data_IF_465546258834
#
_entry.id   IF_465546258834
#
_cell.length_a   1.000
_cell.length_b   1.000
_cell.length_c   1.000
_cell.angle_alpha   90.00
_cell.angle_beta   90.00
_cell.angle_gamma   90.00
#
_symmetry.space_group_name_H-M   'P 1'
#
loop_
_entity.id
_entity.type
_entity.pdbx_description
1 polymer ?
#
# COMPACT_ATOMS: atom_id res chain seq x y z
N UNK A 1 14.06 -33.97 -40.37
CA UNK A 1 14.27 -33.08 -40.43
C UNK A 1 14.42 -32.51 -38.84
N UNK A 2 15.28 -32.17 -38.34
CA UNK A 2 16.05 -31.99 -36.78
C UNK A 2 15.67 -30.44 -36.47
N UNK A 3 14.85 -30.16 -35.50
CA UNK A 3 14.69 -28.91 -35.34
C UNK A 3 15.91 -28.45 -34.65
N UNK A 4 17.23 -27.73 -34.93
CA UNK A 4 17.87 -27.19 -33.78
C UNK A 4 17.09 -26.19 -32.69
N UNK A 5 17.19 -26.23 -31.50
CA UNK A 5 16.88 -25.38 -30.57
C UNK A 5 18.14 -24.56 -30.56
N UNK A 6 18.10 -23.43 -31.23
CA UNK A 6 19.43 -22.14 -30.46
C UNK A 6 18.83 -21.82 -29.40
N UNK A 7 19.95 -22.14 -28.18
CA UNK A 7 19.94 -21.63 -26.97
C UNK A 7 20.59 -20.51 -27.25
N UNK A 8 19.85 -18.86 -26.93
CA UNK A 8 19.98 -17.73 -27.11
C UNK A 8 20.38 -17.36 -25.43
N UNK A 9 22.04 -17.52 -24.89
CA UNK A 9 22.18 -16.80 -24.07
C UNK A 9 21.37 -15.13 -23.56
N UNK A 10 20.84 -15.39 -22.49
CA UNK A 10 19.92 -14.19 -22.16
C UNK A 10 21.56 -12.77 -21.69
N UNK A 11 21.07 -11.81 -23.13
CA UNK A 11 21.33 -10.73 -23.18
C UNK A 11 21.36 -9.87 -21.90
N UNK A 12 22.26 -9.47 -21.46
CA UNK A 12 22.23 -8.03 -20.17
C UNK A 12 21.44 -7.05 -19.74
N UNK A 13 21.16 -6.67 -21.81
CA UNK A 13 19.95 -6.15 -21.29
C UNK A 13 19.37 -6.42 -22.99
N UNK A 14 18.41 -6.71 -23.52
CA UNK A 14 18.02 -6.81 -25.09
C UNK A 14 17.43 -5.74 -25.45
N UNK A 15 17.80 -4.43 -24.86
CA UNK A 15 17.71 -3.10 -25.32
C UNK A 15 18.10 -2.00 -24.56
N UNK A 16 19.71 -1.53 -25.29
CA UNK A 16 20.61 -0.63 -24.46
C UNK A 16 20.07 0.72 -24.13
N UNK A 17 18.84 0.91 -24.61
CA UNK A 17 17.96 2.08 -23.75
C UNK A 17 16.45 2.45 -23.39
N UNK A 18 16.25 2.72 -22.98
CA UNK A 18 14.72 2.89 -22.80
C UNK A 18 13.95 3.53 -24.15
N UNK A 19 14.32 3.79 -25.62
CA UNK A 19 14.32 4.66 -26.75
C UNK A 19 14.20 3.48 -27.51
N UNK A 20 15.02 2.38 -27.30
CA UNK A 20 15.22 1.16 -28.24
C UNK A 20 13.90 0.50 -28.10
N UNK A 21 13.68 0.42 -26.40
CA UNK A 21 12.31 -0.66 -26.21
C UNK A 21 10.37 0.03 -26.75
N UNK A 22 10.38 1.09 -26.66
CA UNK A 22 9.29 1.68 -27.41
C UNK A 22 8.82 1.77 -28.82
N UNK A 23 10.03 1.22 -29.84
CA UNK A 23 9.19 0.84 -31.20
C UNK A 23 8.77 -0.22 -31.19
N UNK A 24 9.86 -0.88 -30.91
CA UNK A 24 9.15 -2.90 -30.67
C UNK A 24 8.00 -3.03 -29.89
N UNK A 25 7.59 -2.22 -28.94
CA UNK A 25 6.37 -2.59 -28.08
C UNK A 25 5.49 -2.06 -28.60
N UNK A 26 5.29 -1.12 -29.54
CA UNK A 26 4.38 -0.18 -30.18
C UNK A 26 4.01 -1.64 -31.45
N UNK A 27 4.75 -1.79 -32.67
CA UNK A 27 4.50 -2.98 -33.17
C UNK A 27 3.97 -4.29 -32.28
N UNK A 28 4.54 -4.72 -31.48
CA UNK A 28 4.18 -5.99 -30.83
C UNK A 28 2.48 -5.75 -30.09
N UNK A 29 2.33 -4.18 -29.77
CA UNK A 29 1.08 -4.10 -29.37
C UNK A 29 -0.35 -4.37 -30.06
N UNK A 30 0.09 -4.00 -31.47
CA UNK A 30 -1.07 -4.14 -32.83
C UNK A 30 -1.30 -5.50 -32.94
N UNK A 31 -0.30 -6.27 -32.89
CA UNK A 31 -0.49 -8.04 -33.16
C UNK A 31 -0.61 -8.45 -31.72
N UNK A 32 -1.30 -7.84 -30.96
CA UNK A 32 -1.50 -8.85 -29.72
C UNK A 32 -3.39 -8.95 -29.55
N UNK A 33 -4.10 -9.08 -28.97
CA UNK A 33 -5.50 -9.61 -28.95
C UNK A 33 -5.98 -8.00 -28.19
N UNK A 34 -7.26 -7.69 -28.55
CA UNK A 34 -7.55 -6.36 -27.42
C UNK A 34 -8.20 -6.45 -26.43
N UNK A 35 -8.78 -8.13 -26.17
CA UNK A 35 -9.04 -8.06 -24.98
C UNK A 35 -7.81 -8.40 -24.00
N UNK A 36 -8.38 -7.77 -22.65
CA UNK A 36 -7.02 -8.02 -21.61
C UNK A 36 -7.05 -9.44 -21.41
N UNK A 37 -7.77 -9.65 -20.73
CA UNK A 37 -7.56 -11.27 -20.67
C UNK A 37 -7.03 -12.63 -21.54
N UNK A 38 -7.32 -11.90 -22.66
CA UNK A 38 -6.69 -12.96 -23.92
C UNK A 38 -5.07 -12.41 -24.17
N UNK A 39 -4.97 -11.14 -24.05
CA UNK A 39 -3.76 -10.79 -23.76
C UNK A 39 -2.66 -11.10 -22.67
N UNK A 40 -3.18 -11.28 -21.50
CA UNK A 40 -2.95 -11.78 -20.20
C UNK A 40 -2.27 -13.02 -20.59
N UNK A 41 -3.26 -13.77 -21.36
CA UNK A 41 -2.55 -15.82 -21.40
C UNK A 41 -1.76 -15.53 -22.47
N UNK A 42 -1.82 -14.91 -23.65
CA UNK A 42 -0.48 -14.70 -24.67
C UNK A 42 0.93 -14.36 -23.96
N UNK A 43 0.79 -13.34 -22.92
CA UNK A 43 1.95 -13.18 -22.42
C UNK A 43 2.56 -14.57 -21.40
N UNK A 44 1.77 -14.53 -20.82
CA UNK A 44 2.04 -15.92 -19.88
C UNK A 44 2.94 -17.25 -20.71
N UNK A 45 1.94 -17.76 -21.73
CA UNK A 45 2.74 -18.67 -22.81
C UNK A 45 3.51 -17.86 -23.60
N UNK A 46 3.86 -16.68 -23.56
CA UNK A 46 5.52 -16.38 -24.40
C UNK A 46 6.24 -16.45 -23.40
N UNK A 47 6.19 -16.25 -22.17
CA UNK A 47 7.02 -16.12 -21.02
C UNK A 47 7.23 -17.63 -20.80
N UNK A 48 6.39 -18.53 -20.66
CA UNK A 48 6.81 -19.72 -20.29
C UNK A 48 7.52 -20.19 -21.75
N UNK A 49 7.47 -19.74 -22.87
CA UNK A 49 8.12 -20.58 -23.94
C UNK A 49 9.35 -19.70 -24.25
N UNK A 50 9.76 -18.98 -23.60
CA UNK A 50 11.54 -18.47 -22.98
C UNK A 50 11.85 -18.50 -22.14
N UNK A 51 11.68 -19.49 -21.22
CA UNK A 51 12.35 -19.98 -19.81
C UNK A 51 11.94 -18.89 -18.34
N UNK A 52 10.97 -17.79 -18.89
CA UNK A 52 10.43 -17.17 -17.67
C UNK A 52 9.86 -17.25 -16.89
N UNK A 53 10.02 -17.06 -15.68
CA UNK A 53 9.31 -17.57 -14.18
C UNK A 53 8.75 -16.49 -14.23
N UNK A 54 7.62 -16.57 -14.80
CA UNK A 54 6.35 -15.54 -13.78
C UNK A 54 6.49 -15.41 -12.24
N UNK A 55 6.18 -14.84 -11.70
CA UNK A 55 6.27 -14.46 -10.44
C UNK A 55 4.43 -14.38 -10.40
N UNK A 56 3.66 -15.30 -10.03
CA UNK A 56 2.22 -14.74 -9.68
C UNK A 56 2.54 -13.52 -8.88
N UNK A 57 1.98 -12.53 -9.07
CA UNK A 57 1.69 -11.60 -8.34
C UNK A 57 0.42 -11.99 -8.03
N UNK A 58 0.24 -12.93 -6.49
CA UNK A 58 -0.54 -13.23 -5.78
C UNK A 58 -1.29 -11.19 -5.64
N UNK A 59 -2.69 -11.16 -6.56
CA UNK A 59 -3.20 -9.90 -5.75
C UNK A 59 -3.87 -10.50 -4.53
N UNK A 60 -2.57 -10.78 -3.87
CA UNK A 60 -2.51 -9.85 -2.22
C UNK A 60 -3.31 -8.23 -2.64
N UNK A 61 -4.65 -8.43 -3.26
CA UNK A 61 -5.12 -7.29 -2.61
C UNK A 61 -4.93 -7.11 -1.00
N UNK A 62 -4.36 -7.36 -0.34
CA UNK A 62 -3.94 -6.43 1.39
C UNK A 62 -5.51 -5.94 0.96
N UNK A 63 -6.51 -6.68 1.58
CA UNK A 63 -7.37 -6.19 2.06
C UNK A 63 -6.73 -5.28 3.18
N UNK A 64 -7.02 -3.51 2.51
CA UNK A 64 -6.40 -2.54 3.48
C UNK A 64 -7.85 -2.47 4.80
N UNK A 65 -8.01 -3.27 5.58
CA UNK A 65 -8.86 -3.63 6.46
C UNK A 65 -8.86 -2.13 7.05
N UNK A 66 -10.50 -1.67 6.67
CA UNK A 66 -10.58 -0.56 7.48
C UNK A 66 -11.13 -1.10 8.58
N UNK A 67 -10.86 -1.46 9.64
CA UNK A 67 -10.46 -1.88 10.77
C UNK A 67 -9.61 -0.78 11.13
N UNK A 68 -9.68 -0.02 12.52
CA UNK A 68 -8.81 0.66 13.05
C UNK A 68 -7.62 -0.82 14.00
N UNK A 69 -6.67 -0.29 13.96
CA UNK A 69 -5.30 -1.08 14.39
C UNK A 69 -5.96 -0.71 16.27
N UNK A 70 -5.83 -1.89 16.55
CA UNK A 70 -5.64 -2.63 17.77
C UNK A 70 -4.98 -1.53 18.67
N UNK A 71 -3.82 -1.05 18.45
CA UNK A 71 -2.86 0.21 19.28
C UNK A 71 -3.92 1.40 19.03
N UNK A 72 -4.51 1.35 18.37
CA UNK A 72 -5.58 2.84 18.22
C UNK A 72 -6.48 2.36 18.72
N UNK A 73 -7.44 1.53 19.18
CA UNK A 73 -8.73 1.44 19.78
C UNK A 73 -8.01 1.35 21.31
N UNK A 74 -6.51 0.46 21.74
CA UNK A 74 -6.21 0.66 22.84
C UNK A 74 -6.18 1.83 23.42
N UNK A 75 -5.39 2.84 22.61
CA UNK A 75 -5.18 4.56 22.91
C UNK A 75 -6.40 4.97 23.35
N UNK A 76 -7.42 4.88 22.41
CA UNK A 76 -8.50 5.59 22.89
C UNK A 76 -9.50 5.29 24.28
N UNK A 77 -9.67 4.03 24.10
CA UNK A 77 -9.71 3.33 25.62
C UNK A 77 -9.40 3.97 26.67
N UNK A 78 -8.05 3.91 26.82
CA UNK A 78 -6.73 4.83 27.43
C UNK A 78 -7.14 5.87 27.73
N UNK A 79 -7.44 6.64 26.73
CA UNK A 79 -7.56 8.51 26.79
C UNK A 79 -9.09 8.72 27.22
N UNK A 80 -10.13 7.68 27.16
CA UNK A 80 -11.71 7.86 28.31
C UNK A 80 -11.69 7.79 29.23
N UNK A 81 -10.70 6.52 29.58
CA UNK A 81 -10.36 5.82 31.10
C UNK A 81 -9.67 6.89 32.05
N UNK A 82 -9.12 7.84 31.44
CA UNK A 82 -8.55 9.02 32.48
C UNK A 82 -9.64 9.69 33.07
N UNK A 83 -9.38 9.73 34.50
CA UNK A 83 -9.97 10.47 35.60
C UNK A 83 -9.21 11.94 35.16
N UNK A 84 -8.12 12.49 35.11
CA UNK A 84 -7.76 14.10 34.91
C UNK A 84 -8.57 14.60 33.65
N UNK A 85 -8.90 13.95 32.46
CA UNK A 85 -9.81 14.73 31.23
C UNK A 85 -11.13 14.74 31.69
N UNK A 86 -11.54 14.32 32.92
CA UNK A 86 -12.84 14.37 33.38
C UNK A 86 -13.75 14.54 34.21
N UNK A 87 -13.54 15.51 34.46
CA UNK A 87 -14.73 16.56 35.38
C UNK A 87 -15.18 17.57 35.10
N UNK A 88 -15.56 17.80 33.63
CA UNK A 88 -16.71 18.81 33.02
C UNK A 88 -17.53 18.08 33.82
N UNK A 89 -18.33 18.99 35.13
CA UNK A 89 -19.47 18.31 35.65
C UNK A 89 -20.99 18.74 34.33
N UNK A 90 -21.66 18.20 34.18
CA UNK A 90 -22.58 18.35 33.32
C UNK A 90 -23.69 19.92 33.93
N UNK A 91 -23.46 21.00 33.02
CA UNK A 91 -24.44 21.90 33.30
C UNK A 91 -22.99 22.62 33.83
N UNK A 92 -22.21 22.72 34.11
CA UNK A 92 -20.97 23.77 34.67
C UNK A 92 -20.20 23.73 33.56
N UNK A 93 -19.98 25.67 33.77
CA UNK A 93 -19.14 26.31 33.36
C UNK A 93 -17.82 26.05 33.71
N UNK A 94 -17.01 26.19 33.01
CA UNK A 94 -14.88 25.86 33.33
C UNK A 94 -15.01 27.04 34.63
N UNK A 95 -15.38 27.97 34.59
CA UNK A 95 -14.97 29.15 35.18
C UNK A 95 -14.11 28.79 37.14
N UNK A 96 -15.11 28.67 37.65
CA UNK A 96 -14.70 28.04 38.79
C UNK A 96 -13.82 26.74 40.01
N UNK A 97 -13.21 26.15 38.91
CA UNK A 97 -11.70 25.04 39.19
C UNK A 97 -10.66 26.17 38.97
N UNK A 98 -10.59 26.63 37.95
CA UNK A 98 -9.15 27.42 37.65
C UNK A 98 -9.01 28.53 39.07
N UNK A 99 -10.16 29.14 39.28
CA UNK A 99 -10.19 30.64 40.21
C UNK A 99 -9.88 29.85 41.55
N UNK A 100 -10.25 28.91 42.11
CA UNK A 100 -9.92 27.82 43.34
C UNK A 100 -8.24 27.80 43.81
N UNK A 101 -7.65 27.09 42.54
CA UNK A 101 -6.38 27.15 42.10
C UNK A 101 -5.18 28.31 42.75
N UNK A 102 -5.94 29.59 41.89
CA UNK A 102 -5.16 30.59 42.12
C UNK A 102 -5.44 31.52 43.78
N UNK A 103 -6.67 30.89 44.19
CA UNK A 103 -6.57 31.24 45.32
C UNK A 103 -5.55 31.03 46.82
N UNK A 104 -5.32 29.13 46.40
CA UNK A 104 -4.83 29.03 47.06
C UNK A 104 -3.03 29.51 47.45
N UNK A 105 -2.87 29.21 45.97
CA UNK A 105 -1.36 30.07 45.55
C UNK A 105 -0.82 32.02 46.04
N UNK A 106 -2.09 32.02 46.52
CA UNK A 106 -1.84 33.35 46.68
C UNK A 106 -2.11 33.54 48.33
N UNK A 107 -2.24 32.78 48.88
CA UNK A 107 -1.86 32.92 50.59
C UNK A 107 -1.34 32.08 51.21
N UNK A 108 -0.26 31.95 50.46
CA UNK A 108 1.41 30.93 50.82
C UNK A 108 2.29 31.46 50.46
N UNK A 109 2.27 32.25 50.19
CA UNK A 109 3.39 33.23 49.40
C UNK A 109 3.72 34.84 50.48
#
# INVERSE_FOLDING_TARGET
MQVTATQDTPAESAFRSRHHLGKPTKRTKNALPKSPRKKKEVNKMLAIQEGLMLKESSNQFKTKSTAIPEETEQSVQTFYKRDDVSRMLPGKRDCDVYLAIRRKFKHES
#
